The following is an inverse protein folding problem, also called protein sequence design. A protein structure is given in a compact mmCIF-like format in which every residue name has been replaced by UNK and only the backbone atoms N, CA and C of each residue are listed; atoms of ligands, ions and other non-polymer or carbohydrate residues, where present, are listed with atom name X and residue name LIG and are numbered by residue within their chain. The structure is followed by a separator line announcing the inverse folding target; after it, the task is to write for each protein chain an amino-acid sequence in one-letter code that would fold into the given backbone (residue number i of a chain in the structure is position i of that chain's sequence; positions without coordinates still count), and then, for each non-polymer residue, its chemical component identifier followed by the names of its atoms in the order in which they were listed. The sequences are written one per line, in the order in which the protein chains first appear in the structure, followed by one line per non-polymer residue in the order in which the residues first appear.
data_IF_938834771692
#
_entry.id   IF_938834771692
#
_cell.length_a   1.000
_cell.length_b   1.000
_cell.length_c   1.000
_cell.angle_alpha   90.00
_cell.angle_beta   90.00
_cell.angle_gamma   90.00
#
_symmetry.space_group_name_H-M   'P 1'
#
loop_
_entity.id
_entity.type
_entity.pdbx_description
1 polymer ?
#
# COMPACT_ATOMS: atom_id res chain seq x y z
N UNK A 1 7.54 -15.70 -13.03
CA UNK A 1 6.72 -15.75 -12.57
C UNK A 1 6.49 -15.62 -11.13
N UNK A 2 7.68 -15.16 -10.47
CA UNK A 2 7.29 -14.76 -8.86
C UNK A 2 6.66 -13.24 -8.74
N UNK A 3 7.71 -12.89 -9.30
CA UNK A 3 7.02 -10.95 -9.45
C UNK A 3 5.51 -10.85 -9.63
N UNK A 4 4.82 -10.72 -10.68
CA UNK A 4 3.17 -11.73 -10.79
C UNK A 4 2.62 -11.26 -9.64
N UNK A 5 3.02 -12.88 -9.09
CA UNK A 5 2.28 -13.32 -7.78
C UNK A 5 2.29 -12.04 -6.76
N UNK A 6 3.97 -12.08 -6.45
CA UNK A 6 4.09 -10.33 -5.50
C UNK A 6 3.19 -9.39 -5.24
N UNK A 7 3.56 -8.85 -6.82
CA UNK A 7 2.35 -7.49 -7.20
C UNK A 7 0.89 -7.78 -7.26
N UNK A 8 0.24 -9.34 -7.33
CA UNK A 8 -0.94 -9.23 -6.94
C UNK A 8 -1.43 -9.41 -5.59
N UNK A 9 -0.67 -9.86 -4.83
CA UNK A 9 -0.60 -9.91 -3.38
C UNK A 9 -1.05 -8.48 -3.51
N UNK A 10 0.19 -7.39 -3.26
CA UNK A 10 0.14 -6.01 -3.11
C UNK A 10 -1.20 -5.05 -3.38
N UNK A 11 -1.24 -5.41 -4.56
CA UNK A 11 -2.54 -5.13 -5.35
C UNK A 11 -4.21 -5.31 -4.33
N UNK A 12 -3.87 -6.63 -4.16
CA UNK A 12 -4.84 -7.10 -3.24
C UNK A 12 -5.36 -5.99 -1.85
N UNK A 13 -3.54 -6.13 -1.16
CA UNK A 13 -3.38 -5.37 0.10
C UNK A 13 -3.86 -3.88 -0.07
N UNK A 14 -3.69 -3.33 -1.44
CA UNK A 14 -4.00 -1.92 -1.89
C UNK A 14 -5.16 -1.25 -2.03
N UNK A 15 -5.88 -2.76 -2.71
CA UNK A 15 -7.52 -1.96 -3.06
C UNK A 15 -8.25 -2.55 -1.33
N UNK A 16 -7.71 -3.15 -0.64
CA UNK A 16 -8.44 -3.11 1.09
C UNK A 16 -8.30 -1.68 1.60
N UNK A 17 -6.70 -1.20 1.60
CA UNK A 17 -6.04 0.46 2.12
C UNK A 17 -7.11 0.87 1.07
N UNK A 18 -7.94 1.40 0.14
CA UNK A 18 -8.69 2.01 -1.22
C UNK A 18 -10.36 2.17 -0.37
N UNK A 19 -10.15 1.20 0.37
CA UNK A 19 -11.41 0.82 0.17
C UNK A 19 -12.17 0.96 1.91
N UNK A 20 -11.01 1.04 2.63
CA UNK A 20 -10.76 0.88 4.59
C UNK A 20 -11.11 2.53 4.90
N UNK A 21 -10.93 3.46 4.11
CA UNK A 21 -11.43 5.03 4.17
C UNK A 21 -10.58 5.48 4.80
N UNK A 22 -9.07 5.53 5.50
CA UNK A 22 -8.11 5.80 5.63
C UNK A 22 -7.38 6.72 5.06
N UNK A 23 -8.08 8.13 5.09
CA UNK A 23 -7.85 9.20 4.00
C UNK A 23 -6.19 9.39 3.62
N UNK A 24 -5.51 9.18 4.48
CA UNK A 24 -3.83 9.03 4.41
C UNK A 24 -3.09 8.37 3.34
N UNK A 25 -3.45 7.22 3.24
CA UNK A 25 -3.31 6.07 2.69
C UNK A 25 -3.76 5.64 1.48
N UNK A 26 -5.36 6.41 1.65
CA UNK A 26 -7.02 6.06 0.46
C UNK A 26 -5.99 6.97 -0.60
N UNK A 27 -5.22 7.79 -0.94
CA UNK A 27 -4.86 8.69 -1.67
C UNK A 27 -3.97 7.84 -2.71
N UNK A 28 -2.77 7.68 -2.09
CA UNK A 28 -1.70 6.94 -2.35
C UNK A 28 -1.71 5.77 -3.24
N UNK A 29 -2.61 5.21 -2.02
CA UNK A 29 -3.32 3.39 -2.79
C UNK A 29 -4.19 3.76 -4.55
N UNK A 30 -5.18 4.55 -4.35
CA UNK A 30 -5.40 4.88 -5.21
C UNK A 30 -4.75 5.08 -6.55
N UNK A 31 -3.73 6.12 -6.25
CA UNK A 31 -2.72 6.77 -7.33
C UNK A 31 -1.53 5.21 -7.72
N UNK A 32 -1.42 4.47 -6.88
CA UNK A 32 -0.68 2.95 -7.31
C UNK A 32 -1.73 2.29 -8.13
N UNK A 33 -2.71 2.14 -7.55
CA UNK A 33 -3.36 1.04 -8.80
C UNK A 33 -3.67 1.43 -9.97
N UNK A 34 -3.71 3.15 -10.51
CA UNK A 34 -4.13 3.67 -11.26
C UNK A 34 -2.45 3.43 -11.61
N UNK A 35 -1.44 3.55 -11.51
CA UNK A 35 -0.29 3.37 -12.29
C UNK A 35 0.77 2.21 -11.71
N UNK A 36 0.07 0.62 -11.69
CA UNK A 36 0.51 -0.09 -11.73
C UNK A 36 0.41 -0.05 -13.15
N UNK A 37 0.94 -1.69 -13.51
CA UNK A 37 1.28 -1.82 -15.48
C UNK A 37 2.57 -1.00 -15.43
N UNK A 38 2.49 0.19 -15.19
CA UNK A 38 3.52 1.42 -15.78
C UNK A 38 4.61 1.01 -14.98
N UNK A 39 6.11 0.97 -15.49
CA UNK A 39 7.15 -0.07 -14.71
C UNK A 39 7.64 1.43 -13.62
N UNK A 40 7.64 2.56 -14.06
CA UNK A 40 8.23 3.57 -13.90
C UNK A 40 7.92 4.55 -12.60
N UNK A 41 6.15 4.43 -13.30
CA UNK A 41 5.35 5.29 -12.86
C UNK A 41 5.06 4.45 -11.17
N UNK A 42 4.97 2.94 -11.11
CA UNK A 42 4.57 2.36 -10.54
C UNK A 42 5.81 2.02 -9.04
N UNK A 43 6.87 2.60 -9.37
CA UNK A 43 8.09 2.37 -8.72
C UNK A 43 7.88 3.86 -8.07
N UNK A 44 7.60 5.06 -8.51
CA UNK A 44 7.42 6.88 -7.43
C UNK A 44 6.13 6.44 -6.77
N UNK A 45 5.05 5.53 -7.41
CA UNK A 45 3.84 5.66 -6.56
C UNK A 45 4.17 4.40 -5.56
N UNK A 46 4.93 3.96 -5.58
CA UNK A 46 4.91 3.01 -4.71
C UNK A 46 5.62 3.15 -3.36
N UNK A 47 7.11 4.60 -3.56
CA UNK A 47 7.37 5.29 -2.92
C UNK A 47 6.66 6.06 -2.12
N UNK A 48 5.60 6.90 -2.32
CA UNK A 48 4.59 7.26 -1.78
C UNK A 48 3.53 6.86 -1.16
N UNK A 49 3.21 5.74 -1.63
CA UNK A 49 2.19 4.39 -0.82
C UNK A 49 3.48 4.22 0.46
N UNK A 50 4.51 3.95 0.67
CA UNK A 50 5.18 3.15 1.51
C UNK A 50 5.54 4.37 2.22
N UNK A 51 5.59 5.71 1.99
CA UNK A 51 5.53 6.98 2.91
C UNK A 51 4.29 6.89 3.54
N UNK A 52 2.90 6.98 3.16
CA UNK A 52 1.71 6.79 3.17
C UNK A 52 1.51 6.02 4.63
N UNK A 53 1.68 4.98 4.53
CA UNK A 53 1.92 3.56 4.86
C UNK A 53 2.48 4.17 6.25
N UNK A 54 3.85 4.46 6.33
CA UNK A 54 4.96 4.53 7.55
C UNK A 54 4.08 5.78 8.53
N UNK A 55 3.46 6.49 7.98
CA UNK A 55 2.49 7.71 8.26
C UNK A 55 1.86 7.08 9.14
N UNK A 56 0.53 6.67 8.57
CA UNK A 56 -0.71 5.40 8.85
C UNK A 56 -0.30 4.41 10.11
N UNK A 57 1.08 4.02 10.11
CA UNK A 57 1.79 2.88 10.57
C UNK A 57 1.72 3.85 12.46
N UNK A 58 2.40 4.95 11.87
CA UNK A 58 2.54 6.14 12.87
C UNK A 58 1.79 6.40 13.81
N UNK A 59 0.60 6.95 12.92
CA UNK A 59 -0.72 7.56 13.67
C UNK A 59 -1.17 6.34 14.21
N UNK A 60 -1.67 5.15 13.44
CA UNK A 60 -2.94 4.42 14.17
C UNK A 60 -2.45 2.89 14.37
N UNK A 61 -1.10 2.79 13.93
CA UNK A 61 -0.30 1.27 14.02
C UNK A 61 -0.70 0.69 15.69
N UNK A 62 -0.24 1.47 16.23
CA UNK A 62 -0.62 1.75 18.32
C UNK A 62 -2.29 0.75 18.12
N UNK A 63 -3.25 0.98 17.64
CA UNK A 63 -4.52 0.93 17.55
C UNK A 63 -5.26 -0.41 17.66
N UNK A 64 -3.78 -1.06 17.33
CA UNK A 64 -4.58 -2.66 16.76
C UNK A 64 -5.74 -3.53 15.92
N UNK A 65 -6.01 -2.36 15.20
CA UNK A 65 -6.68 -2.67 13.83
C UNK A 65 -5.91 -3.89 12.97
N UNK A 66 -6.93 -4.32 12.02
CA UNK A 66 -6.05 -5.15 11.36
C UNK A 66 -5.14 -4.77 9.69
N UNK A 67 -5.55 -3.33 10.18
CA UNK A 67 -4.63 -2.78 8.87
C UNK A 67 -3.14 -2.18 9.00
N UNK A 68 -2.88 -3.08 10.83
CA UNK A 68 -1.42 -2.44 11.50
C UNK A 68 -0.58 -3.72 10.71
N UNK A 69 -1.33 -4.97 10.24
CA UNK A 69 -0.24 -6.15 9.48
C UNK A 69 -0.23 -6.19 8.57
N UNK A 70 -1.12 -5.30 7.75
CA UNK A 70 -1.23 -4.62 6.40
C UNK A 70 -0.08 -4.26 5.91
N UNK A 71 0.43 -3.16 6.59
CA UNK A 71 1.08 -2.26 6.47
C UNK A 71 2.42 -2.93 6.79
N UNK A 72 2.58 -3.23 8.26
CA UNK A 72 4.04 -4.50 7.96
C UNK A 72 4.13 -5.29 7.21
N UNK A 73 3.37 -5.69 6.16
CA UNK A 73 3.39 -6.86 4.86
C UNK A 73 3.45 -6.01 4.07
N UNK A 74 2.64 -4.76 3.50
CA UNK A 74 3.30 -4.15 2.36
C UNK A 74 4.66 -3.54 2.39
N UNK A 75 4.96 -3.30 3.56
CA UNK A 75 6.16 -2.94 3.73
C UNK A 75 7.49 -3.86 3.46
N UNK A 76 7.08 -4.84 3.74
CA UNK A 76 7.97 -6.36 3.64
C UNK A 76 8.11 -6.87 2.18
N UNK A 77 7.16 -6.45 1.81
CA UNK A 77 6.72 -6.47 -0.11
C UNK A 77 7.57 -5.60 -1.22
N UNK A 78 8.32 -4.60 -0.48
CA UNK A 78 9.38 -3.42 -1.09
C UNK A 78 10.45 -4.18 -1.72
#
# INVERSE_FOLDING_TARGET
MAVKQRRAKLIGIIEKFAGSGYDVIEGPAKEWLAVKDDGEASKAASEKLIAAIEKADAECGSCGCELDILYKKALAMK
#
